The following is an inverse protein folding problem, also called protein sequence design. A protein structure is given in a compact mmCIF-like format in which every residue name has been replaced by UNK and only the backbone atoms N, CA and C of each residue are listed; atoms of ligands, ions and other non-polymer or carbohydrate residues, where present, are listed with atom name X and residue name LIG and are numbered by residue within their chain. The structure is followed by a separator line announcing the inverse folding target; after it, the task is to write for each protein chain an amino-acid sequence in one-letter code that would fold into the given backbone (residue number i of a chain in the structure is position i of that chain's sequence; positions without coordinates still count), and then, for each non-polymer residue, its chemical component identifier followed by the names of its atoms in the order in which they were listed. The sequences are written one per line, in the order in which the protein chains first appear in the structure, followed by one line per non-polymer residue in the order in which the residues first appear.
data_IF_494484825387
#
_entry.id   IF_494484825387
#
_cell.length_a   1.000
_cell.length_b   1.000
_cell.length_c   1.000
_cell.angle_alpha   90.00
_cell.angle_beta   90.00
_cell.angle_gamma   90.00
#
_symmetry.space_group_name_H-M   'P 1'
#
loop_
_entity.id
_entity.type
_entity.pdbx_description
1 polymer ?
#
# COMPACT_ATOMS: atom_id res chain seq x y z
N UNK A 1 -7.04 -22.55 -8.50
CA UNK A 1 -7.81 -21.34 -7.94
C UNK A 1 -7.64 -21.13 -6.40
N UNK A 2 -7.73 -19.95 -5.79
CA UNK A 2 -7.64 -20.02 -4.24
C UNK A 2 -9.48 -19.39 -4.00
N UNK A 3 -9.83 -19.61 -2.73
CA UNK A 3 -10.71 -18.54 -2.23
C UNK A 3 -10.36 -17.69 -1.33
N UNK A 4 -8.95 -17.60 -0.96
CA UNK A 4 -7.89 -16.33 -0.32
C UNK A 4 -6.60 -16.45 -0.78
N UNK A 5 -6.23 -15.48 -0.62
CA UNK A 5 -5.21 -15.06 -1.26
C UNK A 5 -4.50 -13.85 0.23
N UNK A 6 -3.96 -14.28 0.98
CA UNK A 6 -2.86 -13.66 1.85
C UNK A 6 -1.86 -13.33 1.15
N UNK A 7 -1.47 -11.93 1.36
CA UNK A 7 -0.06 -11.13 1.12
C UNK A 7 0.24 -9.90 2.61
N UNK A 8 1.13 -10.50 2.93
CA UNK A 8 2.05 -10.22 4.09
C UNK A 8 2.82 -8.94 3.32
N UNK A 9 3.34 -7.90 3.92
CA UNK A 9 4.23 -7.00 3.89
C UNK A 9 5.17 -6.95 2.67
N UNK A 10 4.76 -7.45 1.27
CA UNK A 10 6.17 -7.45 0.22
C UNK A 10 5.82 -6.60 -0.72
N UNK A 11 4.66 -5.84 -1.29
CA UNK A 11 4.42 -5.12 -2.06
C UNK A 11 5.65 -4.03 -2.71
N UNK A 12 6.43 -3.41 -1.35
CA UNK A 12 7.36 -2.51 -1.86
C UNK A 12 8.46 -3.13 -2.15
N UNK A 13 8.57 -4.36 -2.38
CA UNK A 13 9.96 -4.90 -2.72
C UNK A 13 9.83 -5.37 -4.67
N UNK A 14 8.02 -4.66 -4.94
CA UNK A 14 8.26 -4.66 -6.49
C UNK A 14 8.28 -3.17 -7.27
N UNK A 15 8.76 -3.26 -8.31
CA UNK A 15 8.71 -1.80 -8.97
C UNK A 15 7.38 -1.65 -9.54
N UNK A 16 6.77 -2.39 -9.69
CA UNK A 16 5.25 -2.33 -10.35
C UNK A 16 4.22 -3.36 -9.90
N UNK A 17 3.53 -2.54 -8.90
CA UNK A 17 2.16 -3.39 -8.05
C UNK A 17 1.56 -4.01 -8.64
N UNK A 18 1.44 -3.53 -9.78
CA UNK A 18 0.01 -3.46 -10.71
C UNK A 18 0.14 -4.79 -11.26
N UNK A 19 1.40 -5.33 -11.61
CA UNK A 19 1.72 -6.74 -12.15
C UNK A 19 1.32 -7.81 -11.03
N UNK A 20 1.51 -7.15 -9.85
CA UNK A 20 1.45 -8.04 -8.88
C UNK A 20 -0.12 -8.28 -8.25
N UNK A 21 -0.89 -7.10 -8.49
CA UNK A 21 -2.33 -7.15 -8.53
C UNK A 21 -3.17 -8.37 -9.67
N UNK A 22 -2.80 -8.21 -11.18
CA UNK A 22 -2.72 -9.38 -12.17
C UNK A 22 -2.83 -10.61 -11.78
N UNK A 23 -1.91 -10.89 -11.01
CA UNK A 23 -1.49 -12.31 -10.80
C UNK A 23 -2.43 -12.73 -9.94
N UNK A 24 -2.06 -12.12 -8.65
CA UNK A 24 -3.31 -12.53 -7.75
C UNK A 24 -4.64 -12.42 -8.64
N UNK A 25 -5.42 -11.37 -9.47
CA UNK A 25 -6.17 -11.73 -9.41
C UNK A 25 -6.90 -13.07 -10.25
N UNK A 26 -5.52 -13.55 -11.51
CA UNK A 26 -5.03 -14.50 -11.79
C UNK A 26 -5.70 -16.09 -11.00
N UNK A 27 -5.55 -15.96 -9.87
CA UNK A 27 -4.93 -17.28 -9.19
C UNK A 27 -6.10 -16.74 -8.03
N UNK A 28 -7.26 -16.57 -7.95
CA UNK A 28 -8.37 -16.39 -6.88
C UNK A 28 -9.78 -16.14 -7.12
N UNK A 29 -10.43 -17.54 -6.79
CA UNK A 29 -12.22 -17.36 -7.17
C UNK A 29 -12.74 -16.42 -7.65
N UNK A 30 -13.52 -15.87 -8.64
CA UNK A 30 -14.83 -14.97 -8.58
C UNK A 30 -14.78 -14.96 -7.05
N UNK A 31 -15.39 -14.12 -6.09
CA UNK A 31 -15.94 -13.43 -4.93
C UNK A 31 -14.82 -13.97 -3.61
N UNK A 32 -13.81 -14.70 -4.23
CA UNK A 32 -12.92 -14.85 -3.49
C UNK A 32 -12.15 -13.21 -2.58
N UNK A 33 -11.37 -13.64 -1.50
CA UNK A 33 -10.70 -13.04 -0.69
C UNK A 33 -9.41 -12.76 -0.67
N UNK A 34 -9.13 -11.14 -1.33
CA UNK A 34 -7.21 -10.97 -0.84
C UNK A 34 -7.38 -10.02 0.15
N UNK A 35 -6.60 -10.61 0.81
CA UNK A 35 -6.39 -9.39 2.12
C UNK A 35 -4.93 -9.66 2.11
N UNK A 36 -4.25 -7.83 2.21
CA UNK A 36 -2.74 -7.57 2.09
C UNK A 36 -2.67 -6.95 2.99
N UNK A 37 -1.51 -6.20 3.25
CA UNK A 37 -1.14 -5.50 4.42
C UNK A 37 0.61 -4.56 3.31
N UNK A 38 0.01 -3.57 3.33
CA UNK A 38 1.08 -2.20 2.53
C UNK A 38 2.25 -1.80 3.24
N UNK A 39 3.44 -1.41 3.39
CA UNK A 39 3.67 -0.02 4.19
C UNK A 39 2.99 1.18 3.75
N UNK A 40 2.64 2.11 4.79
CA UNK A 40 2.11 3.47 4.26
C UNK A 40 3.37 4.19 3.22
N UNK A 41 2.45 5.08 2.55
CA UNK A 41 3.25 6.19 1.20
C UNK A 41 3.55 6.94 2.21
N UNK A 42 2.98 7.13 3.07
CA UNK A 42 3.36 8.22 3.75
C UNK A 42 4.16 7.87 5.03
N UNK A 43 4.71 6.67 5.05
CA UNK A 43 5.54 6.23 6.13
C UNK A 43 6.37 6.20 5.07
N UNK A 44 6.57 5.29 4.21
CA UNK A 44 7.74 5.43 3.53
C UNK A 44 8.23 6.96 3.25
N UNK A 45 7.28 7.95 2.47
CA UNK A 45 8.07 9.39 2.69
C UNK A 45 9.05 9.90 3.91
N UNK A 46 8.58 9.98 5.15
CA UNK A 46 8.76 10.06 6.69
C UNK A 46 10.06 9.84 6.45
N UNK A 47 11.07 10.56 7.31
CA UNK A 47 12.04 10.53 8.36
C UNK A 47 11.61 9.54 9.36
N UNK A 48 12.75 8.46 9.35
CA UNK A 48 13.34 7.29 10.13
C UNK A 48 13.51 7.56 11.34
N UNK A 49 14.11 8.70 11.72
CA UNK A 49 14.35 9.76 13.03
C UNK A 49 14.08 11.34 13.25
N UNK A 50 13.32 11.66 14.33
CA UNK A 50 12.74 13.19 14.35
C UNK A 50 13.94 13.87 14.73
N UNK A 51 14.17 15.09 14.18
CA UNK A 51 15.25 16.13 14.83
C UNK A 51 14.49 16.89 15.79
N UNK A 52 14.80 18.07 16.33
CA UNK A 52 13.94 19.25 16.85
C UNK A 52 12.97 19.79 16.51
N UNK A 53 12.19 19.77 15.31
CA UNK A 53 11.06 19.98 15.00
C UNK A 53 9.96 19.07 14.74
N UNK A 54 10.71 17.24 14.85
CA UNK A 54 9.79 16.58 14.88
C UNK A 54 10.30 15.57 13.20
N UNK A 55 9.63 14.80 12.77
CA UNK A 55 9.46 14.07 11.82
C UNK A 55 8.88 14.96 10.56
N UNK A 56 10.13 14.54 9.37
CA UNK A 56 9.64 15.25 8.27
C UNK A 56 9.08 14.45 7.16
N UNK A 57 8.72 14.62 5.73
CA UNK A 57 8.58 13.81 4.77
C UNK A 57 9.98 14.45 4.15
N UNK A 58 10.56 13.31 3.46
CA UNK A 58 12.16 13.60 2.73
C UNK A 58 12.38 13.10 1.61
N UNK A 59 10.84 11.99 1.20
CA UNK A 59 11.02 11.48 -0.10
C UNK A 59 9.83 12.44 -0.85
N UNK A 60 10.15 12.47 -2.07
CA UNK A 60 9.11 13.07 -3.19
C UNK A 60 8.02 12.12 -3.03
N UNK A 61 6.42 12.46 -3.59
CA UNK A 61 5.39 11.70 -3.54
C UNK A 61 5.37 10.93 -4.95
N UNK A 62 5.77 11.90 -5.95
CA UNK A 62 5.97 10.92 -7.13
C UNK A 62 7.28 10.65 -7.62
N UNK A 63 7.89 9.86 -6.91
CA UNK A 63 8.99 9.30 -6.93
C UNK A 63 9.04 8.49 -8.00
N UNK A 64 10.36 8.37 -8.86
CA UNK A 64 10.42 7.06 -9.95
C UNK A 64 11.89 5.98 -9.45
N UNK A 65 11.31 5.12 -9.40
CA UNK A 65 12.48 4.04 -9.19
C UNK A 65 12.83 3.75 -7.17
N UNK A 66 13.30 3.07 -7.00
CA UNK A 66 13.98 2.50 -5.74
C UNK A 66 14.20 3.97 -4.70
N UNK A 67 13.85 3.67 -3.46
CA UNK A 67 13.48 4.36 -2.39
C UNK A 67 15.32 4.56 -2.18
N UNK A 68 15.89 5.48 -1.89
CA UNK A 68 17.64 5.49 -1.28
C UNK A 68 17.73 4.39 -0.72
N UNK A 69 18.97 4.22 0.23
CA UNK A 69 19.62 2.70 0.97
C UNK A 69 19.23 3.30 2.27
N UNK A 70 18.56 2.86 3.13
CA UNK A 70 18.51 3.05 4.36
C UNK A 70 19.12 2.25 5.57
N UNK A 71 19.24 2.41 6.79
CA UNK A 71 20.07 2.00 8.25
C UNK A 71 18.93 1.20 8.29
N UNK A 72 19.10 -0.03 8.59
CA UNK A 72 18.60 -0.91 9.46
C UNK A 72 17.67 -0.38 9.86
N UNK A 73 16.35 -0.47 10.33
CA UNK A 73 15.34 -0.69 11.14
C UNK A 73 14.22 -1.64 10.78
N UNK A 74 13.24 -1.33 11.93
CA UNK A 74 12.30 -2.37 11.82
C UNK A 74 10.85 -1.94 10.25
N UNK A 75 11.26 -0.62 10.00
CA UNK A 75 10.64 -0.25 8.63
C UNK A 75 11.40 -0.56 7.55
N UNK A 76 12.70 -0.13 7.63
CA UNK A 76 13.53 -0.94 5.98
C UNK A 76 14.74 -1.78 6.50
N UNK A 77 14.55 -2.42 5.47
CA UNK A 77 15.62 -3.88 5.44
C UNK A 77 17.14 -3.56 4.60
N UNK A 78 18.24 -3.76 5.33
CA UNK A 78 19.60 -3.54 4.52
C UNK A 78 19.48 -4.25 3.14
N UNK A 79 20.19 -3.68 2.74
CA UNK A 79 20.44 -4.55 0.76
C UNK A 79 19.37 -4.43 0.34
N UNK A 80 17.65 -4.69 0.09
CA UNK A 80 16.78 -4.69 0.17
C UNK A 80 16.48 -3.12 -0.97
N UNK A 81 15.89 -3.37 -2.83
CA UNK A 81 15.09 -2.26 -3.21
C UNK A 81 13.97 -2.05 -2.45
N UNK A 82 13.73 -0.99 -2.01
CA UNK A 82 12.34 -0.68 -1.59
C UNK A 82 11.41 0.16 -2.32
N UNK A 83 10.20 0.65 -3.02
CA UNK A 83 9.06 1.01 -3.85
C UNK A 83 8.35 1.83 -2.84
N UNK A 84 8.49 3.16 -3.24
CA UNK A 84 7.13 3.84 -2.78
C UNK A 84 6.05 3.93 -3.92
N UNK A 85 5.04 2.90 -3.43
CA UNK A 85 3.95 2.76 -4.04
C UNK A 85 2.59 3.77 -3.62
N UNK A 86 2.32 5.02 -4.06
CA UNK A 86 1.00 5.74 -4.20
C UNK A 86 -0.14 4.99 -3.58
N UNK A 87 -0.82 5.91 -3.27
CA UNK A 87 -2.23 5.32 -2.94
C UNK A 87 -2.90 4.95 -3.94
N UNK A 88 -2.89 5.45 -5.23
CA UNK A 88 -3.51 5.31 -6.64
C UNK A 88 -3.09 4.09 -7.05
N UNK A 89 -1.61 3.85 -6.80
CA UNK A 89 -1.13 2.78 -7.57
C UNK A 89 -1.83 1.30 -6.43
N UNK A 90 -1.44 1.56 -4.73
CA UNK A 90 -2.49 0.55 -4.17
C UNK A 90 -3.85 0.04 -3.74
N UNK A 91 -4.78 0.82 -3.68
CA UNK A 91 -6.02 1.06 -3.98
C UNK A 91 -6.51 0.77 -5.02
N UNK A 92 -6.33 2.29 -5.91
CA UNK A 92 -6.63 2.27 -7.53
C UNK A 92 -5.85 1.04 -8.53
N UNK A 93 -4.85 0.57 -7.83
CA UNK A 93 -3.95 -0.64 -8.67
C UNK A 93 -5.16 -1.92 -8.81
N UNK A 94 -5.47 -2.37 -7.42
CA UNK A 94 -6.52 -3.10 -6.94
C UNK A 94 -7.95 -3.26 -7.74
N UNK A 95 -8.31 -1.83 -7.97
CA UNK A 95 -9.71 -1.78 -8.35
C UNK A 95 -9.16 -1.70 -9.82
N UNK A 96 -8.34 -1.55 -10.40
CA UNK A 96 -8.38 -1.75 -12.13
C UNK A 96 -7.75 -3.30 -12.33
N UNK A 97 -7.06 -3.92 -11.39
CA UNK A 97 -7.34 -5.46 -11.40
C UNK A 97 -8.35 -5.90 -11.09
N UNK A 98 -9.72 -5.56 -11.22
CA UNK A 98 -11.29 -5.72 -10.84
C UNK A 98 -11.28 -6.41 -9.36
N UNK A 99 -10.79 -6.26 -8.53
CA UNK A 99 -11.07 -6.04 -7.04
C UNK A 99 -12.05 -4.44 -6.48
N UNK A 100 -12.94 -5.42 -5.20
CA UNK A 100 -13.44 -4.17 -4.81
C UNK A 100 -13.11 -4.15 -3.19
N UNK A 101 -12.61 -3.02 -2.92
CA UNK A 101 -11.79 -3.18 -1.26
C UNK A 101 -13.22 -3.06 -0.49
N UNK A 102 -13.21 -3.56 0.41
CA UNK A 102 -14.23 -3.95 1.20
C UNK A 102 -13.76 -3.58 2.09
N UNK A 103 -12.75 -3.11 2.97
CA UNK A 103 -12.10 -2.80 4.31
C UNK A 103 -10.71 -2.30 4.11
N UNK A 104 -10.65 -1.15 4.50
CA UNK A 104 -9.14 -0.77 5.49
C UNK A 104 -9.23 -0.41 6.42
N UNK A 105 -7.74 -0.84 7.63
CA UNK A 105 -7.41 -0.76 8.57
C UNK A 105 -5.96 -0.08 8.50
N UNK A 106 -5.54 0.61 9.26
CA UNK A 106 -4.01 0.91 9.65
C UNK A 106 -3.97 0.57 10.88
N UNK A 107 -3.49 -0.58 11.45
CA UNK A 107 -3.13 -1.15 12.45
C UNK A 107 -2.36 -0.55 13.40
N UNK A 108 -2.71 -0.20 14.68
CA UNK A 108 -2.16 0.47 15.62
C UNK A 108 -0.50 -0.09 16.09
N UNK A 109 0.35 0.60 15.97
CA UNK A 109 1.81 0.73 16.57
C UNK A 109 2.17 1.22 17.39
N UNK A 110 1.36 2.93 17.25
CA UNK A 110 1.89 3.94 18.57
C UNK A 110 2.09 2.97 19.92
N UNK A 111 3.06 3.73 20.23
CA UNK A 111 3.47 3.27 21.89
C UNK A 111 3.89 4.90 22.79
N UNK A 112 2.96 5.29 23.29
CA UNK A 112 3.37 6.62 23.74
C UNK A 112 4.40 6.83 24.78
N UNK A 113 4.59 5.68 25.49
CA UNK A 113 6.45 5.23 26.50
C UNK A 113 7.31 4.97 25.75
N UNK A 114 7.30 4.96 24.44
CA UNK A 114 8.41 4.60 23.64
C UNK A 114 9.21 5.87 23.37
N UNK A 115 10.41 5.64 23.28
CA UNK A 115 11.46 6.85 23.51
C UNK A 115 11.63 7.24 22.17
N UNK A 116 12.21 8.72 21.64
CA UNK A 116 12.35 9.51 20.46
C UNK A 116 13.04 8.37 19.29
N UNK A 117 12.24 8.46 18.33
CA UNK A 117 13.46 7.83 16.91
C UNK A 117 12.88 6.33 17.14
N UNK A 118 12.54 5.65 18.22
CA UNK A 118 12.01 4.26 17.87
C UNK A 118 10.81 4.24 16.83
N UNK A 119 10.69 2.66 16.91
CA UNK A 119 9.35 2.25 15.85
C UNK A 119 8.16 2.87 16.64
N UNK A 120 7.99 2.47 17.68
CA UNK A 120 6.70 2.83 18.23
C UNK A 120 5.98 4.46 18.80
N UNK A 121 7.35 5.11 19.01
CA UNK A 121 7.43 6.73 19.09
C UNK A 121 6.77 6.89 17.62
N UNK A 122 7.55 6.62 16.67
CA UNK A 122 7.37 6.94 15.27
C UNK A 122 5.66 6.62 14.70
N UNK A 123 5.48 5.42 14.97
CA UNK A 123 4.37 5.27 14.96
C UNK A 123 3.21 6.53 15.47
N UNK A 124 3.44 7.33 16.39
CA UNK A 124 2.63 8.06 16.73
C UNK A 124 2.13 9.44 16.06
N UNK A 125 2.55 9.56 14.79
CA UNK A 125 2.44 10.57 13.96
C UNK A 125 2.38 9.97 12.48
N UNK A 126 2.86 8.93 12.49
CA UNK A 126 2.71 8.21 10.86
C UNK A 126 2.66 6.90 11.17
N UNK A 127 1.18 5.75 10.59
CA UNK A 127 1.21 4.91 10.47
C UNK A 127 1.61 4.08 9.62
N UNK A 128 2.26 3.25 9.64
CA UNK A 128 3.65 2.08 9.24
C UNK A 128 2.72 1.94 7.97
N UNK A 129 1.82 0.86 8.72
CA UNK A 129 1.38 -0.20 7.75
C UNK A 129 -0.59 0.31 7.44
N UNK A 130 -0.68 -0.26 5.92
CA UNK A 130 -2.16 -0.68 6.16
C UNK A 130 -2.88 -1.47 5.56
N UNK A 131 -3.97 -2.10 6.37
CA UNK A 131 -4.12 -3.55 5.70
C UNK A 131 -5.38 -3.35 5.28
N UNK A 132 -5.87 -4.22 3.97
CA UNK A 132 -6.41 -3.94 2.91
C UNK A 132 -7.67 -5.47 2.83
N UNK A 133 -8.79 -5.56 2.60
CA UNK A 133 -9.15 -6.40 2.60
C UNK A 133 -10.46 -6.40 1.13
N UNK A 134 -9.78 -7.07 -0.10
CA UNK A 134 -10.96 -6.85 -0.99
C UNK A 134 -11.40 -8.22 -1.70
N UNK A 135 -12.24 -7.84 -2.33
CA UNK A 135 -12.98 -8.62 -3.13
C UNK A 135 -12.99 -9.01 -4.64
N UNK A 136 -12.86 -10.43 -5.04
CA UNK A 136 -12.74 -10.21 -6.55
C UNK A 136 -13.87 -9.92 -7.37
N UNK A 137 -13.94 -9.26 -8.13
CA UNK A 137 -15.41 -9.50 -9.11
C UNK A 137 -15.18 -10.49 -9.93
N UNK A 138 -16.62 -10.96 -10.26
CA UNK A 138 -17.29 -11.70 -11.26
C UNK A 138 -16.82 -11.23 -12.45
N UNK A 139 -17.05 -11.71 -13.56
CA UNK A 139 -17.33 -11.05 -14.94
C UNK A 139 -18.50 -9.91 -15.19
N UNK A 140 -19.38 -10.38 -14.79
CA UNK A 140 -20.99 -9.65 -14.84
C UNK A 140 -20.74 -8.19 -13.84
N UNK A 141 -20.14 -8.63 -13.01
CA UNK A 141 -20.22 -7.26 -11.79
C UNK A 141 -19.17 -6.41 -13.08
N UNK A 142 -17.32 -6.83 -13.67
CA UNK A 142 -16.52 -5.89 -14.18
C UNK A 142 -17.40 -5.30 -14.97
N UNK A 143 -17.98 -5.86 -16.07
CA UNK A 143 -19.05 -5.40 -17.04
C UNK A 143 -20.38 -4.12 -16.56
N UNK A 144 -20.96 -4.22 -15.27
CA UNK A 144 -21.50 -3.23 -15.19
C UNK A 144 -21.18 -1.80 -14.64
N UNK A 145 -19.76 -2.34 -14.22
CA UNK A 145 -18.98 -1.12 -13.57
C UNK A 145 -18.13 -0.20 -14.70
N UNK A 146 -17.85 -0.85 -15.40
CA UNK A 146 -16.80 -0.54 -16.83
C UNK A 146 -18.37 0.70 -17.72
N UNK A 147 -19.59 0.05 -17.96
CA UNK A 147 -20.39 1.15 -18.04
C UNK A 147 -20.51 2.25 -17.60
N UNK A 148 -20.55 2.32 -16.35
CA UNK A 148 -20.86 3.50 -15.57
C UNK A 148 -19.56 4.41 -14.99
N UNK A 149 -18.91 4.11 -15.38
CA UNK A 149 -17.29 4.62 -15.11
C UNK A 149 -17.05 5.81 -16.46
N UNK A 150 -17.21 5.94 -17.53
CA UNK A 150 -17.02 6.38 -18.50
C UNK A 150 -17.33 8.01 -18.39
N UNK A 151 -17.95 8.17 -17.46
CA UNK A 151 -18.58 9.96 -17.60
C UNK A 151 -18.26 10.20 -16.07
N UNK A 152 -17.88 10.01 -15.22
CA UNK A 152 -17.28 9.84 -13.41
C UNK A 152 -15.82 10.85 -13.61
N UNK A 153 -14.79 10.64 -14.53
CA UNK A 153 -13.43 11.22 -13.96
C UNK A 153 -13.17 12.35 -15.46
N UNK A 154 -13.81 12.46 -15.78
CA UNK A 154 -12.83 13.88 -16.84
C UNK A 154 -12.36 15.12 -16.07
N UNK A 155 -11.27 15.04 -15.73
CA UNK A 155 -10.08 15.51 -15.26
C UNK A 155 -10.28 16.83 -16.57
N UNK A 156 -10.99 18.18 -16.66
CA UNK A 156 -10.89 18.74 -17.94
C UNK A 156 -9.24 19.41 -17.57
N UNK A 157 -8.16 19.40 -18.13
CA UNK A 157 -6.82 19.93 -18.64
C UNK A 157 -6.98 21.45 -18.28
#
# INVERSE_FOLDING_TARGET
EFDIVLQPVSTCYVADVGSVYGEVARVICPDGLYISQHKSPTSLQTSLKPDSSGYHLQETYYREGPLPAAEPSRLRETGTHEYLHRWEELLGGMCRAGFVIEDLVEPVHANVEAGAGTFGHRSQYVAPYVRVKARRLNAGQIECRSSNISHAFRVDE
#
